data_IF_009411821514
#
_entry.id   IF_009411821514
#
_cell.length_a   1.000
_cell.length_b   1.000
_cell.length_c   1.000
_cell.angle_alpha   90.00
_cell.angle_beta   90.00
_cell.angle_gamma   90.00
#
_symmetry.space_group_name_H-M   'P 1'
#
loop_
_entity.id
_entity.type
_entity.pdbx_description
1 polymer ?
#
# COMPACT_ATOMS: atom_id res chain seq x y z
N UNK A 1 20.98 7.29 1.63
CA UNK A 1 21.25 6.08 2.24
C UNK A 1 19.97 4.98 1.47
N UNK A 2 21.14 3.96 0.92
CA UNK A 2 19.86 3.06 -0.60
C UNK A 2 18.61 2.47 0.25
N UNK A 3 17.31 2.25 -0.41
CA UNK A 3 16.46 1.47 0.37
C UNK A 3 16.79 0.13 0.73
N UNK A 4 17.72 -0.90 0.23
CA UNK A 4 18.31 -1.95 1.17
C UNK A 4 19.04 -1.12 2.10
N UNK A 5 19.97 -0.62 2.33
CA UNK A 5 20.85 0.21 3.59
C UNK A 5 19.19 0.59 4.46
N UNK A 6 18.05 0.90 4.31
CA UNK A 6 16.90 1.63 5.13
C UNK A 6 16.81 0.14 5.74
N UNK A 7 16.09 -0.85 5.07
CA UNK A 7 15.47 -2.29 5.36
C UNK A 7 16.37 -2.93 5.88
N UNK A 8 18.13 -2.80 5.93
CA UNK A 8 18.89 -3.44 6.62
C UNK A 8 19.24 -3.14 8.02
N UNK A 9 18.55 -1.59 8.45
CA UNK A 9 18.74 -0.94 9.58
C UNK A 9 17.43 -1.55 10.39
N UNK A 10 16.20 -1.97 9.73
CA UNK A 10 15.21 -2.25 10.67
C UNK A 10 15.20 -3.29 11.71
N UNK A 11 15.14 -3.35 13.09
CA UNK A 11 15.05 -4.27 14.03
C UNK A 11 13.91 -5.42 13.71
N UNK A 12 13.99 -5.93 12.50
CA UNK A 12 12.92 -7.18 12.35
C UNK A 12 12.65 -8.43 13.72
N UNK A 13 13.62 -8.09 13.69
CA UNK A 13 13.57 -9.55 14.93
C UNK A 13 12.29 -8.69 16.29
N UNK A 14 12.00 -7.30 16.56
CA UNK A 14 11.29 -7.04 17.24
C UNK A 14 9.77 -6.93 16.77
N UNK A 15 9.08 -7.17 15.16
CA UNK A 15 8.48 -6.83 14.37
C UNK A 15 7.89 -8.09 14.19
N UNK A 16 6.36 -8.21 14.53
CA UNK A 16 5.92 -9.47 13.33
C UNK A 16 5.54 -9.49 12.75
N UNK A 17 5.88 -10.55 12.07
CA UNK A 17 6.26 -10.64 10.27
C UNK A 17 6.09 -11.95 10.17
N UNK A 18 6.01 -12.54 8.83
CA UNK A 18 5.51 -13.87 8.37
C UNK A 18 6.25 -14.30 8.30
N UNK A 19 8.13 -13.58 8.10
CA UNK A 19 8.86 -14.76 7.71
C UNK A 19 9.76 -15.29 9.59
N UNK A 20 9.25 -15.09 10.55
CA UNK A 20 9.84 -15.78 11.66
C UNK A 20 11.09 -15.70 12.19
N UNK A 21 12.19 -15.03 11.50
CA UNK A 21 13.50 -14.67 11.41
C UNK A 21 14.04 -13.18 10.95
N UNK A 22 14.68 -12.03 11.67
CA UNK A 22 15.10 -11.20 10.70
C UNK A 22 15.79 -11.59 9.36
N UNK A 23 16.72 -12.30 9.19
CA UNK A 23 17.38 -12.46 8.32
C UNK A 23 16.54 -12.84 7.14
N UNK A 24 15.74 -13.50 7.28
CA UNK A 24 14.61 -14.31 6.10
C UNK A 24 14.17 -13.35 5.63
N UNK A 25 13.94 -11.56 5.94
CA UNK A 25 13.22 -10.11 5.43
C UNK A 25 14.32 -10.39 4.55
N UNK A 26 15.58 -9.92 4.82
CA UNK A 26 16.29 -9.53 4.06
C UNK A 26 16.58 -9.93 2.71
N UNK A 27 16.61 -11.74 3.02
CA UNK A 27 16.86 -12.30 1.72
C UNK A 27 15.66 -12.15 0.46
N UNK A 28 14.29 -11.87 1.19
CA UNK A 28 13.33 -12.03 0.47
C UNK A 28 13.27 -10.50 -0.12
N UNK A 29 13.77 -9.70 0.31
CA UNK A 29 13.73 -7.86 0.27
C UNK A 29 14.90 -8.35 -1.48
N UNK A 30 16.01 -8.37 -1.39
CA UNK A 30 17.20 -8.86 -2.12
C UNK A 30 16.47 -9.68 -3.36
N UNK A 31 16.27 -10.82 -3.12
CA UNK A 31 15.82 -11.97 -4.15
C UNK A 31 14.42 -11.06 -4.94
N UNK A 32 13.44 -10.00 -4.48
CA UNK A 32 12.42 -9.06 -5.13
C UNK A 32 13.37 -8.09 -5.35
N UNK A 33 14.43 -7.67 -5.41
CA UNK A 33 15.30 -6.29 -5.81
C UNK A 33 16.14 -6.71 -6.87
N UNK A 34 16.86 -7.91 -7.07
CA UNK A 34 17.32 -8.50 -8.11
C UNK A 34 16.60 -9.64 -8.95
N UNK A 35 15.33 -9.75 -9.06
CA UNK A 35 14.03 -10.07 -10.21
C UNK A 35 14.52 -8.99 -11.32
N UNK A 36 14.43 -9.98 -12.39
CA UNK A 36 14.91 -8.80 -13.43
C UNK A 36 13.29 -8.43 -14.30
N UNK A 37 13.25 -7.56 -15.07
CA UNK A 37 12.19 -7.07 -15.60
C UNK A 37 10.86 -7.66 -15.96
N UNK A 38 10.95 -8.65 -16.53
CA UNK A 38 10.14 -9.48 -17.33
C UNK A 38 9.31 -10.27 -16.49
N UNK A 39 10.18 -10.48 -15.25
CA UNK A 39 9.66 -11.58 -13.76
C UNK A 39 8.87 -10.23 -12.83
N UNK A 40 8.87 -8.85 -12.99
CA UNK A 40 8.49 -7.66 -12.51
C UNK A 40 7.01 -7.49 -13.02
N UNK A 41 6.66 -7.74 -14.11
CA UNK A 41 5.55 -7.70 -14.30
C UNK A 41 4.64 -8.75 -14.10
N UNK A 42 5.39 -9.94 -14.11
CA UNK A 42 4.42 -11.21 -13.66
C UNK A 42 3.57 -11.58 -12.27
N UNK A 43 4.77 -10.56 -11.36
CA UNK A 43 4.46 -10.80 -10.27
C UNK A 43 4.35 -9.72 -9.30
N UNK A 44 4.27 -8.18 -9.68
CA UNK A 44 3.59 -6.98 -9.53
C UNK A 44 3.71 -6.66 -8.04
N UNK A 45 4.60 -7.03 -7.75
CA UNK A 45 5.08 -6.27 -6.27
C UNK A 45 4.63 -7.45 -5.31
N UNK A 46 4.01 -8.53 -5.79
CA UNK A 46 3.28 -9.30 -4.42
C UNK A 46 4.52 -9.88 -3.78
N UNK A 47 5.87 -10.23 -3.92
CA UNK A 47 6.93 -10.35 -2.74
C UNK A 47 6.96 -9.42 -1.90
N UNK A 48 7.13 -7.90 -2.45
CA UNK A 48 6.79 -7.07 -1.39
C UNK A 48 5.58 -6.94 -0.89
N UNK A 49 4.63 -7.54 -1.46
CA UNK A 49 3.58 -7.47 -0.15
C UNK A 49 3.44 -8.49 0.96
N UNK A 50 4.01 -9.88 0.60
CA UNK A 50 4.33 -10.75 1.46
C UNK A 50 5.27 -10.18 2.57
N UNK A 51 6.10 -8.76 2.49
CA UNK A 51 7.01 -8.33 3.84
C UNK A 51 5.72 -7.66 4.66
N UNK A 52 4.85 -6.94 3.93
CA UNK A 52 4.34 -6.05 4.69
C UNK A 52 3.09 -6.51 5.31
N UNK A 53 2.73 -8.11 4.69
CA UNK A 53 1.52 -8.64 5.58
C UNK A 53 2.11 -9.94 6.49
N UNK A 54 1.54 -10.03 7.46
CA UNK A 54 1.45 -11.45 8.57
C UNK A 54 0.12 -11.65 8.62
N UNK A 55 -0.02 -13.58 8.02
CA UNK A 55 -1.24 -14.09 8.10
C UNK A 55 -2.53 -13.51 7.57
N UNK A 56 -2.30 -12.41 6.41
CA UNK A 56 -3.07 -11.70 5.49
C UNK A 56 -3.62 -10.56 6.38
N UNK A 57 -3.13 -10.29 7.59
CA UNK A 57 -3.30 -8.91 7.95
C UNK A 57 -2.16 -7.56 7.79
N UNK A 58 -2.44 -6.66 7.37
CA UNK A 58 -0.95 -5.81 7.98
C UNK A 58 -0.18 -6.10 9.28
N UNK A 59 1.19 -6.37 9.10
CA UNK A 59 1.57 -6.60 10.18
C UNK A 59 2.16 -5.06 10.79
N UNK A 60 2.89 -4.81 11.93
CA UNK A 60 3.50 -3.98 11.90
C UNK A 60 5.25 -3.61 11.48
N UNK A 61 5.65 -4.49 10.35
CA UNK A 61 6.58 -4.68 9.49
C UNK A 61 6.16 -3.98 8.38
N UNK A 62 4.71 -3.32 8.11
CA UNK A 62 4.40 -2.67 7.16
C UNK A 62 5.00 -1.35 7.13
N UNK A 63 5.21 -0.44 9.17
CA UNK A 63 5.45 0.76 9.00
C UNK A 63 6.94 0.87 8.81
N UNK A 64 7.40 -0.45 9.02
CA UNK A 64 9.33 -0.12 8.28
C UNK A 64 9.42 0.40 7.38
N UNK A 65 8.62 -0.29 6.46
CA UNK A 65 8.82 -0.41 5.22
C UNK A 65 7.91 1.05 4.32
N UNK A 66 7.56 2.19 5.07
CA UNK A 66 6.88 3.75 4.64
C UNK A 66 7.52 3.75 3.80
N UNK A 67 9.11 3.97 4.78
CA UNK A 67 10.41 5.49 4.06
C UNK A 67 11.39 4.52 3.35
N UNK A 68 11.49 3.38 3.23
CA UNK A 68 11.88 2.67 2.01
C UNK A 68 11.16 2.91 0.63
N UNK A 69 9.69 2.33 0.80
CA UNK A 69 8.80 2.52 -0.30
C UNK A 69 8.46 3.88 -0.82
N UNK A 70 8.94 5.59 -0.04
CA UNK A 70 8.61 6.52 -0.26
C UNK A 70 9.77 6.82 -1.33
N UNK A 71 10.59 6.26 -0.75
CA UNK A 71 12.00 6.46 -1.47
C UNK A 71 12.19 6.07 -2.73
N UNK A 72 11.45 4.69 -3.11
CA UNK A 72 11.72 4.13 -4.43
C UNK A 72 10.54 4.96 -5.44
N UNK A 73 9.17 5.47 -4.60
CA UNK A 73 8.36 6.26 -5.49
C UNK A 73 8.71 7.13 -5.80
N UNK A 74 9.65 8.06 -5.24
CA UNK A 74 10.31 9.27 -5.34
C UNK A 74 11.36 9.28 -6.60
N UNK A 75 12.42 7.91 -6.57
CA UNK A 75 13.34 8.14 -7.25
C UNK A 75 12.59 7.12 -8.31
N UNK A 76 13.89 7.03 -9.84
CA UNK A 76 13.40 6.70 -10.93
C UNK A 76 13.59 5.00 -10.43
N UNK A 77 13.53 4.48 -9.49
CA UNK A 77 13.83 2.83 -9.06
C UNK A 77 13.04 2.10 -10.49
N UNK A 78 13.68 0.84 -10.18
CA UNK A 78 12.85 -0.02 -11.36
C UNK A 78 11.38 -1.11 -10.47
N UNK A 79 11.55 -0.48 -9.43
CA UNK A 79 10.23 -1.32 -8.37
C UNK A 79 9.47 0.18 -8.34
N UNK A 80 9.36 1.30 -8.38
CA UNK A 80 8.23 2.45 -7.92
C UNK A 80 7.33 2.42 -8.38
N UNK A 81 7.07 1.60 -9.29
CA UNK A 81 5.41 0.87 -9.52
C UNK A 81 4.94 0.71 -8.56
N UNK A 82 5.25 -0.74 -8.11
CA UNK A 82 5.00 -1.60 -7.31
C UNK A 82 5.48 -0.87 -5.80
N UNK A 83 6.42 -0.06 -5.53
CA UNK A 83 6.17 0.54 -4.26
C UNK A 83 5.00 1.48 -3.90
N UNK A 84 4.74 2.75 -5.07
CA UNK A 84 3.21 3.28 -5.25
C UNK A 84 2.23 2.35 -5.00
N UNK A 85 1.84 1.43 -5.44
CA UNK A 85 0.66 0.54 -6.00
C UNK A 85 0.85 -0.32 -4.33
N UNK A 86 1.81 -0.50 -3.62
CA UNK A 86 1.86 -0.30 -1.89
C UNK A 86 1.85 -0.01 -0.91
N UNK A 87 2.24 1.13 -1.24
CA UNK A 87 1.52 3.03 -0.55
C UNK A 87 0.30 3.00 -0.73
N UNK A 88 -0.13 2.93 -1.65
CA UNK A 88 -1.71 3.12 -1.65
C UNK A 88 -2.37 1.87 -0.88
N UNK A 89 -1.84 0.37 -1.25
CA UNK A 89 -2.18 -0.62 -1.08
C UNK A 89 -2.19 -0.63 1.20
N UNK A 90 -1.39 0.52 1.35
CA UNK A 90 -1.06 0.17 2.91
C UNK A 90 -2.18 1.44 3.28
N UNK A 91 -2.87 1.98 2.58
CA UNK A 91 -3.54 3.55 3.07
C UNK A 91 -5.08 2.37 2.82
N UNK A 92 -5.26 1.78 1.99
CA UNK A 92 -6.50 1.23 1.52
C UNK A 92 -7.13 0.31 2.30
N UNK A 93 -6.68 -0.41 2.82
CA UNK A 93 -6.68 -1.48 3.51
C UNK A 93 -7.58 -1.15 5.27
N UNK A 94 -7.50 0.53 5.42
CA UNK A 94 -8.13 0.87 6.45
C UNK A 94 -9.75 1.22 6.54
N UNK A 95 -9.99 0.66 5.49
CA UNK A 95 -11.54 0.83 5.06
C UNK A 95 -12.63 -0.21 4.24
N UNK A 96 -11.61 -1.06 3.65
CA UNK A 96 -12.44 -1.89 2.90
C UNK A 96 -13.14 -2.85 3.02
N UNK A 97 -14.60 -2.93 2.43
CA UNK A 97 -15.68 -4.24 2.82
C UNK A 97 -14.86 -6.11 2.93
N UNK A 98 -15.60 -6.83 3.73
CA UNK A 98 -15.06 -8.12 3.45
C UNK A 98 -14.66 -8.40 2.68
N UNK A 99 -15.49 -8.52 1.26
CA UNK A 99 -15.41 -8.90 0.15
C UNK A 99 -14.05 -8.18 -0.31
N UNK A 100 -13.16 -6.85 -0.41
CA UNK A 100 -11.64 -7.12 -0.62
C UNK A 100 -11.17 -7.58 -0.05
N UNK A 101 -11.54 -8.05 1.76
CA UNK A 101 -10.59 -8.53 2.47
C UNK A 101 -10.24 -10.00 1.47
N UNK A 102 -11.48 -10.80 0.56
CA UNK A 102 -11.17 -12.09 0.33
C UNK A 102 -10.65 -11.76 -0.81
N UNK A 103 -10.76 -10.96 -1.94
CA UNK A 103 -9.45 -10.29 -2.50
C UNK A 103 -8.18 -10.47 -2.51
N UNK A 104 -7.94 -9.77 -1.20
CA UNK A 104 -6.83 -9.74 -0.92
C UNK A 104 -6.03 -11.14 -0.56
N UNK A 105 -7.03 -12.08 0.36
CA UNK A 105 -6.82 -13.85 0.32
C UNK A 105 -6.92 -14.07 -0.94
N UNK A 106 -7.27 -13.66 -1.83
CA UNK A 106 -7.60 -14.90 -3.08
C UNK A 106 -5.87 -14.51 -3.83
N UNK A 107 -5.29 -12.71 -3.41
CA UNK A 107 -3.93 -12.09 -4.57
C UNK A 107 -2.71 -13.01 -3.68
N UNK A 108 -2.61 -12.73 -2.27
CA UNK A 108 -1.94 -12.80 -1.24
C UNK A 108 -1.77 -14.31 -0.56
N UNK A 109 -2.92 -15.09 -0.13
CA UNK A 109 -3.30 -16.48 0.16
C UNK A 109 -2.80 -17.32 -0.23
N UNK A 110 -2.18 -17.53 -1.76
CA UNK A 110 -1.69 -18.61 -2.36
C UNK A 110 -0.49 -18.43 -2.74
N UNK A 111 0.37 -17.99 -1.88
CA UNK A 111 1.76 -17.74 -1.84
C UNK A 111 2.23 -18.95 -0.89
N UNK A 112 2.61 -20.27 -1.52
CA UNK A 112 3.04 -21.33 -0.30
C UNK A 112 3.84 -20.97 0.73
N UNK A 113 2.65 -20.64 1.87
CA UNK A 113 3.63 -20.81 3.34
C UNK A 113 4.61 -22.39 3.13
N UNK A 114 5.64 -21.89 3.67
CA UNK A 114 6.24 -23.37 4.20
C UNK A 114 5.79 -24.56 4.97
N UNK A 115 4.51 -24.53 5.39
CA UNK A 115 3.83 -25.87 5.34
C UNK A 115 3.19 -26.83 4.37
N UNK A 116 3.11 -27.96 4.92
CA UNK A 116 2.90 -28.84 3.52
C UNK A 116 1.68 -28.86 3.54
N UNK A 117 1.12 -28.99 2.25
CA UNK A 117 -0.80 -29.34 2.28
C UNK A 117 -1.00 -30.60 3.44
N UNK A 118 -2.17 -29.81 3.61
CA UNK A 118 -3.07 -30.55 5.00
C UNK A 118 -2.46 -30.20 6.72
N UNK A 119 -1.76 -29.62 6.77
CA UNK A 119 -1.03 -29.32 8.16
C UNK A 119 -2.38 -27.84 8.70
N UNK A 120 -3.00 -28.25 9.85
CA UNK A 120 -4.20 -27.10 9.99
C UNK A 120 -3.14 -26.29 10.67
N UNK A 121 -3.62 -25.03 10.07
CA UNK A 121 -2.95 -24.22 10.87
C UNK A 121 -3.37 -23.86 12.37
N UNK A 122 -2.58 -23.45 13.35
CA UNK A 122 -3.37 -23.23 14.75
C UNK A 122 -4.07 -21.98 14.50
N UNK A 123 -5.47 -21.31 14.12
CA UNK A 123 -5.93 -20.44 14.23
C UNK A 123 -5.15 -19.18 15.12
N UNK A 124 -4.78 -18.54 14.72
CA UNK A 124 -4.03 -17.32 15.51
C UNK A 124 -4.91 -16.93 16.74
N UNK A 125 -4.82 -17.22 18.09
CA UNK A 125 -5.51 -16.50 18.92
C UNK A 125 -5.72 -15.18 18.48
N UNK A 126 -7.24 -14.30 18.62
CA UNK A 126 -7.65 -13.56 18.54
C UNK A 126 -6.85 -11.99 18.87
N UNK A 127 -6.16 -11.33 18.32
CA UNK A 127 -4.90 -10.19 19.33
C UNK A 127 -5.26 -9.47 19.93
N UNK A 128 -4.39 -9.58 20.83
CA UNK A 128 -5.04 -8.76 22.06
C UNK A 128 -5.73 -7.08 22.02
N UNK A 129 -6.35 -7.03 22.85
CA UNK A 129 -6.34 -5.54 22.58
C UNK A 129 -5.61 -4.31 22.94
N UNK A 130 -4.34 -4.86 23.29
CA UNK A 130 -3.42 -3.44 23.46
C UNK A 130 -2.93 -4.19 22.15
N UNK A 131 -2.59 -4.78 21.88
CA UNK A 131 -2.05 -5.20 20.26
C UNK A 131 -3.15 -4.63 19.41
N UNK A 132 -4.13 -4.44 18.71
CA UNK A 132 -4.82 -3.83 18.70
C UNK A 132 -5.10 -2.70 18.20
N UNK A 133 -4.74 -1.97 19.88
CA UNK A 133 -4.37 -0.48 19.66
C UNK A 133 -3.31 0.07 19.20
N UNK A 134 -2.13 -0.45 19.44
CA UNK A 134 -0.75 -0.49 18.90
C UNK A 134 -0.84 -0.38 17.07
N UNK A 135 -1.18 -1.60 16.83
CA UNK A 135 -2.07 -1.33 15.06
C UNK A 135 -2.29 -0.11 14.70
N UNK A 136 -3.51 0.35 15.41
CA UNK A 136 -4.39 1.66 15.54
C UNK A 136 -3.87 2.55 15.48
N UNK A 137 -2.74 3.06 16.11
CA UNK A 137 -1.72 3.91 16.32
C UNK A 137 -0.80 3.87 15.39
N UNK A 138 0.06 3.32 15.19
CA UNK A 138 0.83 2.75 13.97
C UNK A 138 0.34 3.09 12.63
N UNK A 139 -1.56 2.45 12.67
CA UNK A 139 -2.04 2.82 11.05
C UNK A 139 -1.64 4.44 11.50
N UNK A 140 -2.45 5.36 11.96
CA UNK A 140 -2.52 6.51 11.90
C UNK A 140 -1.14 7.34 11.34
N UNK A 141 -0.11 6.90 12.28
CA UNK A 141 1.24 7.45 11.86
C UNK A 141 2.01 6.97 10.51
N UNK A 142 1.42 5.88 9.77
CA UNK A 142 1.74 5.59 8.52
C UNK A 142 0.74 6.79 7.56
N UNK A 143 -0.65 6.49 7.73
CA UNK A 143 -1.06 7.75 7.38
C UNK A 143 -1.15 8.60 6.70
N UNK A 144 -0.81 9.40 8.33
CA UNK A 144 -0.18 10.50 8.39
C UNK A 144 1.52 11.19 7.84
N UNK A 145 2.18 10.01 7.42
CA UNK A 145 3.46 9.78 7.26
C UNK A 145 2.98 9.74 5.33
N UNK A 146 2.16 9.06 4.94
CA UNK A 146 2.13 8.80 3.82
C UNK A 146 1.38 10.14 2.77
N UNK A 147 0.70 10.59 4.11
CA UNK A 147 -0.36 12.39 3.54
C UNK A 147 0.90 13.11 3.12
N UNK A 148 1.63 13.25 3.68
CA UNK A 148 2.54 14.14 4.41
C UNK A 148 3.62 14.53 3.04
N UNK A 149 3.19 13.66 2.17
CA UNK A 149 3.98 13.66 0.95
C UNK A 149 2.89 14.39 -0.34
N UNK A 150 2.01 14.99 -0.01
CA UNK A 150 1.25 15.61 -0.75
C UNK A 150 1.91 15.95 -2.22
N UNK A 151 3.43 16.78 -1.98
CA UNK A 151 3.49 17.07 -3.05
C UNK A 151 3.88 15.83 -4.56
N UNK A 152 4.81 14.64 -4.07
CA UNK A 152 4.86 13.80 -4.97
C UNK A 152 3.67 13.00 -4.84
N UNK A 153 2.45 12.76 -4.87
CA UNK A 153 1.21 12.54 -5.22
C UNK A 153 0.68 13.00 -5.82
N UNK A 154 0.70 14.71 -6.20
CA UNK A 154 0.07 15.53 -6.90
C UNK A 154 1.01 15.63 -8.02
N UNK A 155 2.35 15.42 -7.85
CA UNK A 155 3.26 15.41 -9.11
C UNK A 155 2.60 13.97 -10.02
N UNK A 156 2.78 12.53 -9.45
CA UNK A 156 2.69 11.65 -10.24
C UNK A 156 0.94 11.47 -10.76
N UNK A 157 0.17 12.16 -10.28
CA UNK A 157 -1.06 12.25 -10.46
C UNK A 157 -0.90 13.27 -12.34
N UNK A 158 -0.51 13.96 -11.97
CA UNK A 158 -0.30 15.38 -13.07
C UNK A 158 1.00 14.47 -14.54
N UNK A 159 1.73 13.64 -13.88
CA UNK A 159 2.52 13.49 -15.13
C UNK A 159 1.78 12.19 -15.96
N UNK A 160 1.60 12.58 -17.21
CA UNK A 160 0.81 11.85 -18.12
C UNK A 160 1.78 11.36 -19.12
N UNK A 161 2.92 11.32 -18.88
CA UNK A 161 3.87 10.34 -19.24
C UNK A 161 3.85 9.34 -18.31
N UNK A 162 3.63 9.03 -17.23
CA UNK A 162 4.14 7.76 -16.61
C UNK A 162 2.31 6.61 -16.61
N UNK A 163 2.74 5.74 -16.51
CA UNK A 163 1.85 4.84 -16.61
C UNK A 163 0.37 4.85 -16.06
N UNK A 164 -0.58 4.48 -16.31
CA UNK A 164 -2.33 4.89 -16.31
C UNK A 164 -2.46 4.08 -14.63
N UNK A 165 -1.56 2.93 -14.50
CA UNK A 165 -1.62 2.22 -13.15
C UNK A 165 -1.00 3.22 -12.13
N UNK A 166 -0.18 3.74 -12.10
CA UNK A 166 0.61 4.69 -11.11
C UNK A 166 -0.20 5.87 -10.98
N UNK A 167 -0.37 6.60 -12.27
CA UNK A 167 -1.41 8.01 -12.09
C UNK A 167 -2.41 7.78 -11.03
N UNK A 168 -3.33 6.65 -11.37
CA UNK A 168 -4.75 5.87 -11.25
C UNK A 168 -4.60 5.96 -8.98
N UNK A 169 -3.04 4.98 -8.81
CA UNK A 169 -2.81 4.57 -7.80
C UNK A 169 -2.71 6.27 -6.57
N UNK A 170 -1.80 7.17 -7.77
CA UNK A 170 -1.59 7.93 -7.25
C UNK A 170 -2.88 9.40 -7.02
N UNK A 171 -3.95 9.19 -7.66
CA UNK A 171 -5.01 10.02 -7.65
C UNK A 171 -6.04 9.20 -6.54
N UNK A 172 -6.28 8.04 -6.41
CA UNK A 172 -6.68 7.72 -5.46
C UNK A 172 -5.83 8.02 -3.61
N UNK A 173 -4.68 8.03 -3.66
CA UNK A 173 -4.16 8.74 -2.21
C UNK A 173 -4.66 9.91 -1.80
N UNK A 174 -4.87 10.93 -2.95
CA UNK A 174 -4.88 12.05 -2.94
C UNK A 174 -6.55 12.20 -2.44
N UNK A 175 -7.45 11.41 -2.86
CA UNK A 175 -8.62 11.03 -2.46
C UNK A 175 -8.72 11.20 -1.34
N UNK A 176 -7.82 10.20 -0.48
CA UNK A 176 -8.32 9.82 1.03
C UNK A 176 -7.60 10.67 2.10
N UNK A 177 -6.62 11.69 1.36
CA UNK A 177 -6.08 12.43 2.08
C UNK A 177 -7.29 13.66 2.81
N UNK A 178 -7.80 13.21 4.31
CA UNK A 178 -8.48 14.26 4.67
C UNK A 178 -7.44 14.63 6.35
N UNK A 179 -6.47 14.42 6.57
CA UNK A 179 -5.78 15.10 7.64
C UNK A 179 -4.92 16.19 6.89
N UNK A 180 -4.80 16.09 6.14
CA UNK A 180 -4.01 17.17 5.38
C UNK A 180 -4.79 18.68 5.13
N UNK A 181 -3.90 19.59 5.38
CA UNK A 181 -4.13 20.97 5.55
C UNK A 181 -4.67 21.22 3.94
N UNK A 182 -4.33 20.54 3.23
CA UNK A 182 -4.51 20.97 1.60
C UNK A 182 -5.69 20.16 0.90
N UNK A 183 -6.21 19.07 1.61
CA UNK A 183 -6.94 18.12 1.44
C UNK A 183 -7.70 18.65 0.49
N UNK A 184 -8.75 19.56 0.65
CA UNK A 184 -10.00 20.02 -0.32
C UNK A 184 -9.68 20.64 -1.77
N UNK A 185 -7.86 21.53 -1.86
CA UNK A 185 -7.35 21.06 -3.25
C UNK A 185 -7.04 19.88 -3.57
N UNK A 186 -6.36 18.76 -3.07
CA UNK A 186 -6.03 17.78 -3.55
C UNK A 186 -7.40 17.24 -4.15
N UNK A 187 -8.52 17.32 -3.26
CA UNK A 187 -9.71 16.41 -4.05
C UNK A 187 -10.10 17.04 -5.22
N UNK A 188 -10.26 18.50 -5.33
CA UNK A 188 -10.65 19.33 -6.25
C UNK A 188 -9.50 19.11 -7.70
N UNK A 189 -8.35 18.61 -7.53
CA UNK A 189 -7.45 18.05 -8.40
C UNK A 189 -8.20 16.59 -9.23
N UNK A 190 -8.15 15.87 -8.01
CA UNK A 190 -9.23 14.65 -8.46
C UNK A 190 -10.12 14.83 -9.13
N UNK A 191 -10.83 15.40 -9.16
CA UNK A 191 -12.54 15.66 -9.55
C UNK A 191 -12.03 16.09 -10.84
N UNK A 192 -10.89 17.46 -11.09
CA UNK A 192 -10.30 17.65 -12.06
C UNK A 192 -10.03 16.51 -12.64
N UNK A 193 -8.95 16.24 -12.79
CA UNK A 193 -8.33 15.01 -13.65
C UNK A 193 -9.41 14.01 -14.07
N UNK A 194 -10.22 13.30 -13.27
CA UNK A 194 -11.13 12.39 -13.02
C UNK A 194 -12.03 12.91 -14.18
N UNK A 195 -12.77 14.07 -13.90
CA UNK A 195 -13.35 14.46 -14.84
C UNK A 195 -13.44 14.84 -16.61
N UNK A 196 -12.02 14.79 -16.78
CA UNK A 196 -11.17 14.83 -18.02
C UNK A 196 -11.15 13.94 -18.93
N UNK A 197 -10.94 12.52 -18.26
CA UNK A 197 -11.25 11.31 -18.98
C UNK A 197 -12.42 11.19 -20.13
N UNK A 198 -11.93 10.02 -20.67
CA UNK A 198 -12.94 9.31 -21.26
C UNK A 198 -14.02 8.40 -20.39
N UNK A 199 -15.45 8.16 -21.30
CA UNK A 199 -16.25 7.94 -20.02
C UNK A 199 -16.11 6.26 -19.58
N UNK A 200 -15.37 5.70 -20.78
CA UNK A 200 -14.71 4.30 -20.18
C UNK A 200 -13.76 4.61 -18.94
N UNK A 201 -12.58 5.24 -19.40
CA UNK A 201 -11.54 5.00 -17.89
C UNK A 201 -12.24 5.61 -16.87
N UNK A 202 -13.16 6.62 -16.81
CA UNK A 202 -14.47 7.30 -15.61
C UNK A 202 -14.83 6.02 -15.10
N UNK A 203 -14.96 4.99 -16.03
CA UNK A 203 -16.00 4.18 -15.15
C UNK A 203 -15.19 2.90 -14.94
N UNK A 204 -14.12 2.84 -14.97
CA UNK A 204 -13.19 1.96 -14.82
C UNK A 204 -12.49 2.59 -12.97
N UNK A 205 -13.12 3.91 -12.52
CA UNK A 205 -12.66 4.53 -11.51
C UNK A 205 -13.93 4.80 -10.51
N UNK A 206 -14.83 4.45 -10.66
CA UNK A 206 -15.95 4.50 -10.02
C UNK A 206 -15.89 4.45 -8.47
N UNK A 207 -14.95 3.72 -8.06
CA UNK A 207 -14.39 3.64 -6.58
C UNK A 207 -13.58 4.59 -5.96
N UNK A 208 -13.16 5.76 -6.89
CA UNK A 208 -12.50 6.44 -6.89
C UNK A 208 -13.34 8.04 -7.06
N UNK A 209 -14.79 7.94 -7.42
CA UNK A 209 -15.55 8.89 -7.42
C UNK A 209 -16.74 9.10 -6.11
N UNK A 210 -16.82 7.51 -5.87
CA UNK A 210 -17.59 7.18 -4.57
C UNK A 210 -16.65 7.37 -3.33
N UNK A 211 -15.22 7.01 -3.53
CA UNK A 211 -14.13 7.75 -2.14
C UNK A 211 -14.75 9.32 -2.10
N UNK A 212 -14.20 10.26 -3.43
CA UNK A 212 -14.59 11.53 -2.64
C UNK A 212 -16.28 11.90 -2.71
N UNK A 213 -17.19 11.22 -2.84
CA UNK A 213 -18.10 11.81 -2.53
C UNK A 213 -18.54 11.30 -0.85
N UNK A 214 -18.14 10.04 -0.47
CA UNK A 214 -18.00 9.92 0.88
C UNK A 214 -18.16 10.67 2.26
N UNK A 215 -17.00 11.54 1.42
CA UNK A 215 -16.80 12.89 2.61
C UNK A 215 -17.50 14.14 2.72
N UNK A 216 -18.33 14.46 1.17
CA UNK A 216 -19.52 15.53 0.87
C UNK A 216 -20.20 15.57 2.05
N UNK A 217 -20.19 16.72 2.83
CA UNK A 217 -21.13 16.92 3.97
C UNK A 217 -22.21 16.64 3.34
N UNK A 218 -23.61 16.00 4.12
CA UNK A 218 -25.27 15.69 3.30
C UNK A 218 -25.41 17.24 3.22
N UNK A 219 -26.00 17.78 2.10
CA UNK A 219 -26.92 18.88 1.67
C UNK A 219 -25.96 20.30 2.16
N UNK A 220 -25.56 20.50 0.72
CA UNK A 220 -25.60 22.19 0.46
C UNK A 220 -26.24 22.09 -1.25
N UNK A 221 -27.76 22.10 -0.89
CA UNK A 221 -29.10 22.68 -1.71
C UNK A 221 -29.95 23.47 -0.88
#
# INVERSE_FOLDING_TARGET
MTPREMVAAIDWSALPHSYGHSPSVLMVWDAEMERDEAAIEQTDGETLGNLVCHQGTISPAAFALVEPLLFMAKSAHPRRHAAIDLLAWLLSTNGGSAEYRARLHARFGTAPHPFKPGEKMPVPAAPAAEELARERNAIRELRDRVESELELWTALAKDEALDWDVRRASLWVLSRMVHHPDAVEARDLVRQIVGALDKETQSGMSWIIEELNRDAPDGST
#
